data_IF_212896843121
#
_entry.id   IF_212896843121
#
_cell.length_a   1.000
_cell.length_b   1.000
_cell.length_c   1.000
_cell.angle_alpha   90.00
_cell.angle_beta   90.00
_cell.angle_gamma   90.00
#
_symmetry.space_group_name_H-M   'P 1'
#
loop_
_entity.id
_entity.type
_entity.pdbx_description
1 polymer ?
#
# COMPACT_ATOMS: atom_id res chain seq x y z
N UNK A 1 -20.52 24.21 0.64
CA UNK A 1 -19.19 24.31 0.46
C UNK A 1 -18.52 25.58 -0.20
N UNK A 2 -18.69 26.42 0.73
CA UNK A 2 -18.57 27.97 0.08
C UNK A 2 -17.17 28.22 0.34
N UNK A 3 -15.73 27.60 -0.88
CA UNK A 3 -14.58 28.33 -0.45
C UNK A 3 -14.51 29.47 -1.30
N UNK A 4 -14.69 30.57 -0.71
CA UNK A 4 -14.32 31.90 -0.99
C UNK A 4 -13.74 33.02 0.27
N UNK A 5 -13.37 33.26 0.97
CA UNK A 5 -13.02 34.02 1.60
C UNK A 5 -12.96 35.45 0.34
N UNK A 6 -13.56 36.67 0.64
CA UNK A 6 -13.41 37.33 -0.08
C UNK A 6 -11.44 37.61 -0.83
N UNK A 7 -11.16 38.12 0.41
CA UNK A 7 -9.35 37.85 0.17
C UNK A 7 -8.77 36.53 -1.10
N UNK A 8 -9.17 35.54 -0.53
CA UNK A 8 -9.30 34.38 -1.73
C UNK A 8 -9.10 34.68 -3.76
N UNK A 9 -10.59 35.55 -3.53
CA UNK A 9 -10.98 36.11 -4.91
C UNK A 9 -10.52 37.03 -5.57
N UNK A 10 -10.09 37.81 -4.26
CA UNK A 10 -9.38 39.41 -4.70
C UNK A 10 -7.70 38.41 -5.47
N UNK A 11 -7.24 38.08 -4.67
CA UNK A 11 -5.97 37.29 -4.81
C UNK A 11 -6.13 36.66 -6.58
N UNK A 12 -7.26 35.86 -6.96
CA UNK A 12 -7.16 35.18 -7.66
C UNK A 12 -7.53 35.98 -9.24
N UNK A 13 -8.50 37.10 -8.71
CA UNK A 13 -8.35 38.40 -9.71
C UNK A 13 -7.11 38.52 -9.79
N UNK A 14 -6.89 39.39 -9.56
CA UNK A 14 -5.26 40.15 -9.41
C UNK A 14 -4.83 39.49 -10.00
N UNK A 15 -4.23 37.66 -9.75
CA UNK A 15 -3.64 36.95 -11.09
C UNK A 15 -4.28 37.11 -12.27
N UNK A 16 -5.42 36.88 -12.65
CA UNK A 16 -6.02 36.90 -13.13
C UNK A 16 -5.78 37.71 -14.36
N UNK A 17 -6.09 38.95 -14.04
CA UNK A 17 -5.91 39.90 -14.46
C UNK A 17 -4.57 40.08 -15.10
N UNK A 18 -3.25 39.94 -14.20
CA UNK A 18 -2.06 40.12 -14.38
C UNK A 18 -1.70 39.04 -15.13
N UNK A 19 -2.52 37.96 -15.46
CA UNK A 19 -1.85 36.85 -16.27
C UNK A 19 -2.10 37.56 -18.00
N UNK A 20 -3.53 38.14 -17.91
CA UNK A 20 -3.65 38.60 -19.31
C UNK A 20 -3.17 39.74 -19.66
N UNK A 21 -3.16 40.88 -18.86
CA UNK A 21 -1.99 42.06 -19.44
C UNK A 21 -1.01 41.05 -19.87
N UNK A 22 -0.40 40.12 -19.36
CA UNK A 22 1.29 40.06 -19.73
C UNK A 22 1.50 38.88 -20.80
N UNK A 23 0.31 37.96 -21.21
CA UNK A 23 0.24 36.60 -21.90
C UNK A 23 -0.45 37.38 -23.44
N UNK A 24 -1.61 38.12 -22.86
CA UNK A 24 -2.62 37.94 -24.36
C UNK A 24 -2.65 39.71 -24.09
N UNK A 25 -2.13 40.98 -23.64
CA UNK A 25 -1.95 42.06 -23.40
C UNK A 25 -3.57 42.90 -23.97
N UNK A 26 -3.93 42.15 -22.96
CA UNK A 26 -5.32 42.27 -22.24
C UNK A 26 -5.19 42.91 -21.05
N UNK A 27 -5.95 44.26 -20.90
CA UNK A 27 -5.76 45.51 -19.66
C UNK A 27 -7.80 45.03 -19.03
N UNK A 28 -7.41 44.00 -17.96
CA UNK A 28 -8.80 43.40 -17.66
C UNK A 28 -9.52 44.28 -16.42
N UNK A 29 -10.37 45.18 -16.54
CA UNK A 29 -11.08 46.06 -15.51
C UNK A 29 -11.53 45.05 -14.22
N UNK A 30 -11.53 45.19 -13.07
CA UNK A 30 -12.23 45.04 -11.86
C UNK A 30 -13.20 44.05 -11.77
N UNK A 31 -13.97 44.67 -12.59
CA UNK A 31 -15.57 43.92 -12.12
C UNK A 31 -15.65 42.60 -13.62
N UNK A 32 -14.77 42.58 -14.54
CA UNK A 32 -14.65 41.94 -15.66
C UNK A 32 -13.51 40.53 -15.20
N UNK A 33 -12.55 40.85 -14.36
CA UNK A 33 -11.83 39.55 -13.85
C UNK A 33 -12.96 38.85 -13.00
N UNK A 34 -13.39 39.64 -12.19
CA UNK A 34 -14.33 38.96 -11.16
C UNK A 34 -15.36 38.40 -11.55
N UNK A 35 -16.41 38.51 -12.79
CA UNK A 35 -16.63 37.84 -13.57
C UNK A 35 -16.46 36.98 -13.98
N UNK A 36 -15.05 37.03 -14.87
CA UNK A 36 -14.13 35.72 -15.15
C UNK A 36 -13.80 34.80 -14.33
N UNK A 37 -13.47 35.12 -13.07
CA UNK A 37 -12.93 33.93 -11.99
C UNK A 37 -14.14 33.27 -11.30
N UNK A 38 -15.53 33.98 -11.64
CA UNK A 38 -16.22 32.86 -11.14
C UNK A 38 -16.60 32.27 -12.52
N UNK A 39 -17.29 32.58 -13.66
CA UNK A 39 -17.02 31.41 -14.82
C UNK A 39 -16.42 30.41 -14.70
N UNK A 40 -14.42 30.97 -14.58
CA UNK A 40 -13.84 29.67 -14.23
C UNK A 40 -13.88 28.74 -13.17
N UNK A 41 -14.30 29.63 -12.35
CA UNK A 41 -14.60 28.44 -10.61
C UNK A 41 -16.34 27.60 -11.01
N UNK A 42 -17.38 28.13 -11.88
CA UNK A 42 -18.35 27.59 -12.14
C UNK A 42 -17.87 25.72 -12.98
N UNK A 43 -17.64 26.49 -14.39
CA UNK A 43 -17.84 25.81 -15.17
C UNK A 43 -16.41 24.51 -15.19
N UNK A 44 -15.18 25.21 -14.90
CA UNK A 44 -14.12 24.51 -14.47
C UNK A 44 -13.84 23.97 -12.90
N UNK A 45 -14.23 24.05 -11.95
CA UNK A 45 -14.06 23.94 -11.06
C UNK A 45 -15.10 22.88 -10.77
N UNK A 46 -15.97 22.28 -10.72
CA UNK A 46 -16.84 20.74 -10.95
C UNK A 46 -15.59 19.59 -11.59
N UNK A 47 -14.83 20.19 -12.78
CA UNK A 47 -14.61 18.82 -13.19
C UNK A 47 -12.98 18.66 -12.94
N UNK A 48 -12.21 19.91 -12.06
CA UNK A 48 -11.35 19.36 -11.55
C UNK A 48 -10.88 18.62 -10.40
N UNK A 49 -12.43 19.49 -9.86
CA UNK A 49 -12.26 18.74 -8.24
C UNK A 49 -12.86 16.99 -7.85
N UNK A 50 -13.89 17.09 -9.04
CA UNK A 50 -14.45 15.38 -9.33
C UNK A 50 -12.98 14.73 -9.70
N UNK A 51 -12.58 15.24 -10.80
CA UNK A 51 -11.35 14.34 -11.31
C UNK A 51 -10.00 14.43 -10.44
N UNK A 52 -9.91 15.18 -9.64
CA UNK A 52 -9.48 15.02 -8.40
C UNK A 52 -9.80 13.93 -7.46
N UNK A 53 -10.74 13.77 -7.29
CA UNK A 53 -11.12 12.80 -6.30
C UNK A 53 -11.09 11.48 -6.71
N UNK A 54 -11.79 11.78 -7.91
CA UNK A 54 -11.52 10.13 -8.48
C UNK A 54 -9.81 9.91 -8.60
N UNK A 55 -9.46 10.33 -8.69
CA UNK A 55 -7.67 9.87 -8.75
C UNK A 55 -7.06 9.74 -7.58
N UNK A 56 -7.62 10.55 -6.49
CA UNK A 56 -7.62 10.09 -5.16
C UNK A 56 -7.78 8.77 -4.25
N UNK A 57 -9.18 8.41 -4.70
CA UNK A 57 -9.69 7.16 -4.97
C UNK A 57 -9.25 5.91 -5.64
N UNK A 58 -8.74 6.48 -6.79
CA UNK A 58 -8.18 5.24 -7.98
C UNK A 58 -6.75 5.12 -7.14
N UNK A 59 -6.00 6.22 -6.64
CA UNK A 59 -4.40 6.08 -5.80
C UNK A 59 -4.75 4.90 -4.55
N UNK A 60 -5.36 5.26 -3.55
CA UNK A 60 -6.13 4.78 -2.65
C UNK A 60 -6.22 3.21 -2.77
N UNK A 61 -7.39 3.09 -4.20
CA UNK A 61 -7.84 1.41 -3.96
C UNK A 61 -5.98 0.64 -4.10
N UNK A 62 -5.25 1.38 -5.17
CA UNK A 62 -4.06 1.14 -6.12
C UNK A 62 -3.17 0.44 -4.65
N UNK A 63 -3.29 1.59 -3.81
CA UNK A 63 -2.57 1.20 -2.79
C UNK A 63 -3.07 0.23 -1.62
N UNK A 64 -4.36 0.24 -1.27
CA UNK A 64 -5.37 -0.62 -0.54
C UNK A 64 -4.77 -2.29 -1.16
N UNK A 65 -4.96 -2.40 -2.25
CA UNK A 65 -4.69 -3.73 -3.19
C UNK A 65 -3.44 -4.46 -2.74
N UNK A 66 -2.54 -3.36 -3.25
CA UNK A 66 -0.61 -3.97 -2.60
C UNK A 66 -0.92 -4.30 -2.01
N UNK A 67 -1.29 -3.86 -0.71
CA UNK A 67 -1.10 -3.79 1.11
C UNK A 67 -2.22 -5.29 1.10
N UNK A 68 -3.08 -5.69 0.41
CA UNK A 68 -3.57 -7.06 0.66
C UNK A 68 -2.95 -8.14 -0.18
N UNK A 69 -2.21 -8.34 -1.21
CA UNK A 69 -1.36 -9.14 -1.40
C UNK A 69 -0.56 -9.30 -0.75
N UNK A 70 0.30 -8.77 -0.10
CA UNK A 70 1.49 -8.40 0.49
C UNK A 70 1.07 -8.84 1.92
N UNK A 71 -0.63 -8.93 2.37
CA UNK A 71 -0.59 -9.71 3.86
C UNK A 71 -1.15 -10.78 3.56
N UNK A 72 -1.83 -11.54 2.21
CA UNK A 72 -1.84 -12.34 2.22
C UNK A 72 -0.72 -13.21 1.61
N UNK A 73 0.45 -12.94 1.50
CA UNK A 73 1.51 -13.78 0.90
C UNK A 73 2.24 -13.85 2.48
N UNK A 74 2.06 -13.18 3.49
CA UNK A 74 2.77 -13.65 4.67
C UNK A 74 2.13 -14.44 5.53
N UNK A 75 0.24 -14.24 5.21
CA UNK A 75 -0.28 -15.01 5.97
C UNK A 75 -0.05 -16.65 5.46
N UNK A 76 -0.23 -17.03 3.98
CA UNK A 76 0.09 -18.38 3.71
C UNK A 76 1.48 -18.91 4.05
N UNK A 77 2.40 -18.06 3.79
CA UNK A 77 4.04 -18.23 4.18
C UNK A 77 3.71 -18.81 5.78
N UNK A 78 3.13 -17.95 6.93
CA UNK A 78 3.02 -18.19 8.32
C UNK A 78 2.59 -19.48 8.66
N UNK A 79 1.23 -19.81 7.44
CA UNK A 79 0.58 -20.75 7.86
C UNK A 79 1.12 -22.03 7.27
N UNK A 80 2.11 -22.32 6.05
CA UNK A 80 2.83 -23.04 5.92
C UNK A 80 4.07 -23.28 7.12
N UNK A 81 4.63 -22.43 7.58
CA UNK A 81 5.81 -22.64 9.08
C UNK A 81 5.32 -22.96 10.08
N UNK A 82 3.51 -22.44 10.43
CA UNK A 82 3.10 -23.16 11.60
C UNK A 82 2.36 -24.68 11.50
N UNK A 83 2.54 -25.31 9.72
CA UNK A 83 1.55 -26.90 9.81
C UNK A 83 3.49 -27.46 9.48
N UNK A 84 4.46 -27.06 8.96
CA UNK A 84 5.79 -27.89 9.26
C UNK A 84 6.02 -27.47 10.72
N UNK A 85 5.88 -26.66 11.74
CA UNK A 85 6.50 -27.12 13.15
C UNK A 85 5.50 -27.78 13.94
N UNK A 86 4.29 -28.40 13.41
CA UNK A 86 3.04 -29.24 14.09
C UNK A 86 3.44 -30.63 14.06
N UNK A 87 4.83 -30.79 12.95
CA UNK A 87 5.17 -32.08 12.91
C UNK A 87 5.93 -31.90 13.54
N UNK A 88 6.22 -32.95 14.32
CA UNK A 88 7.53 -32.88 15.43
C UNK A 88 8.05 -34.58 15.05
N UNK A 89 10.05 -33.90 14.91
CA UNK A 89 10.18 -35.27 14.47
C UNK A 89 10.29 -36.26 15.53
N UNK A 90 9.64 -37.50 15.14
CA UNK A 90 10.02 -38.79 15.95
C UNK A 90 10.98 -39.23 16.57
N UNK A 91 11.50 -39.10 17.11
CA UNK A 91 12.71 -39.95 18.08
C UNK A 91 13.02 -41.17 18.51
N UNK A 92 13.20 -41.98 17.55
CA UNK A 92 13.05 -43.38 18.60
C UNK A 92 14.94 -43.74 19.07
N UNK A 93 14.48 -44.40 19.70
CA UNK A 93 15.73 -44.82 20.55
C UNK A 93 15.74 -46.35 20.81
N UNK A 94 16.66 -46.85 20.54
CA UNK A 94 17.41 -48.07 20.33
C UNK A 94 18.50 -49.07 20.95
N UNK A 95 18.45 -49.63 21.55
CA UNK A 95 19.49 -50.60 22.31
C UNK A 95 20.10 -51.44 21.47
N UNK A 96 21.19 -52.43 21.57
CA UNK A 96 21.13 -53.29 20.76
C UNK A 96 22.77 -53.82 21.58
N UNK A 97 23.04 -54.95 22.33
CA UNK A 97 24.17 -55.09 22.83
C UNK A 97 24.55 -53.75 23.72
N UNK A 98 25.73 -53.54 23.69
CA UNK A 98 26.33 -52.25 24.14
C UNK A 98 26.17 -51.31 23.50
N UNK A 99 25.26 -51.16 22.32
CA UNK A 99 25.36 -49.63 21.48
C UNK A 99 23.55 -49.45 21.82
N UNK A 100 24.04 -47.77 22.06
CA UNK A 100 22.73 -47.19 22.01
C UNK A 100 22.62 -46.31 20.79
N UNK A 101 21.22 -46.18 20.05
CA UNK A 101 21.26 -45.63 18.84
C UNK A 101 19.84 -44.66 19.05
N UNK A 102 20.45 -43.67 18.37
CA UNK A 102 19.00 -42.80 18.56
C UNK A 102 19.30 -41.87 16.69
N UNK A 103 17.69 -42.20 16.63
CA UNK A 103 17.34 -42.27 15.13
C UNK A 103 16.11 -41.48 15.01
N UNK A 104 16.09 -39.99 14.31
CA UNK A 104 15.38 -39.12 14.23
C UNK A 104 14.59 -39.33 12.64
N UNK A 105 13.53 -39.45 12.81
CA UNK A 105 12.80 -39.50 11.42
C UNK A 105 12.34 -38.11 10.86
N UNK A 106 11.76 -38.13 9.70
CA UNK A 106 11.44 -36.97 8.98
C UNK A 106 10.44 -37.28 8.65
N UNK A 107 9.47 -36.50 7.11
CA UNK A 107 7.97 -36.51 6.60
C UNK A 107 8.18 -37.60 5.95
N UNK A 108 8.47 -38.39 5.73
CA UNK A 108 8.80 -39.51 5.13
C UNK A 108 8.99 -40.87 5.46
N UNK A 109 9.05 -41.12 7.24
CA UNK A 109 9.71 -42.22 7.32
C UNK A 109 11.17 -42.62 7.08
N UNK A 110 11.95 -41.76 6.19
CA UNK A 110 13.08 -41.89 5.96
C UNK A 110 14.13 -41.23 7.28
N UNK A 111 14.80 -42.04 7.75
CA UNK A 111 15.48 -41.63 8.56
C UNK A 111 16.44 -40.52 8.04
N UNK A 112 16.16 -39.68 9.39
CA UNK A 112 16.92 -38.02 8.52
C UNK A 112 18.17 -37.87 9.22
N UNK A 113 18.74 -38.60 10.53
CA UNK A 113 19.76 -38.72 10.94
C UNK A 113 19.64 -39.97 12.13
N UNK A 114 20.70 -40.27 11.96
CA UNK A 114 21.14 -41.89 12.97
C UNK A 114 22.20 -41.66 13.57
N UNK A 115 22.80 -41.81 15.07
CA UNK A 115 23.78 -41.80 15.59
C UNK A 115 23.58 -42.61 16.70
N UNK A 116 24.59 -43.67 16.43
CA UNK A 116 24.84 -45.02 17.42
C UNK A 116 25.88 -44.65 18.17
N UNK A 117 26.50 -44.92 19.74
CA UNK A 117 27.34 -44.95 20.39
C UNK A 117 27.22 -45.92 21.25
N UNK A 118 28.55 -46.65 21.62
CA UNK A 118 29.08 -47.88 22.21
C UNK A 118 29.29 -47.14 23.30
N UNK A 119 28.86 -47.59 24.43
CA UNK A 119 29.09 -47.77 25.65
C UNK A 119 30.32 -48.47 26.13
N UNK A 120 31.47 -47.77 26.23
CA UNK A 120 32.63 -48.77 26.72
C UNK A 120 32.65 -49.04 28.46
#
# INVERSE_FOLDING_TARGET
>A
MTLNSAAQRDLLRDRLSKYCAETFDLELEQFDAEFFVDFIAKELGPLFYNAGIEEAIRTHQAWSERIREEMDLKRSINTAYRRRRSIKPCIHHGYNGDSFSISVYGKENHVAYHRSTRHF
#
